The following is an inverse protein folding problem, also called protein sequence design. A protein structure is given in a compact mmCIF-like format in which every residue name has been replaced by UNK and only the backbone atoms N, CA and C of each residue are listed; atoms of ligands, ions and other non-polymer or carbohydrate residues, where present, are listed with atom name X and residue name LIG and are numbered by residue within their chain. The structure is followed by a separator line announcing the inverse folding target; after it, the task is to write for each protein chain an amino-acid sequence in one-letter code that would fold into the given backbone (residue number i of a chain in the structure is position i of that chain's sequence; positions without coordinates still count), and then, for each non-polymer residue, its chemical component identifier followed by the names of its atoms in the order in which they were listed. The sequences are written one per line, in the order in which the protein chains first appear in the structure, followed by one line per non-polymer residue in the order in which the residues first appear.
data_IF_254657727752
#
_entry.id   IF_254657727752
#
_cell.length_a   1.000
_cell.length_b   1.000
_cell.length_c   1.000
_cell.angle_alpha   90.00
_cell.angle_beta   90.00
_cell.angle_gamma   90.00
#
_symmetry.space_group_name_H-M   'P 1'
#
loop_
_entity.id
_entity.type
_entity.pdbx_description
1 polymer ?
#
# COMPACT_ATOMS: atom_id res chain seq x y z
N UNK A 1 -35.49 4.24 16.05
CA UNK A 1 -34.49 4.67 16.68
C UNK A 1 -33.23 3.61 17.34
N UNK A 2 -32.66 2.52 16.35
CA UNK A 2 -32.52 1.59 16.35
C UNK A 2 -31.08 1.20 16.64
N UNK A 3 -30.54 0.27 17.68
CA UNK A 3 -29.26 -0.17 18.28
C UNK A 3 -28.47 -0.47 17.47
N UNK A 4 -29.01 -0.76 16.82
CA UNK A 4 -27.99 -1.63 15.68
C UNK A 4 -26.66 -0.66 14.82
N UNK A 5 -26.99 0.54 14.65
CA UNK A 5 -25.86 1.78 14.56
C UNK A 5 -24.87 1.31 15.23
N UNK A 6 -24.39 1.01 16.24
CA UNK A 6 -23.22 0.30 17.23
C UNK A 6 -22.52 -0.42 16.75
N UNK A 7 -23.20 -1.19 15.90
CA UNK A 7 -22.07 -2.49 16.23
C UNK A 7 -20.76 -2.69 15.19
N UNK A 8 -20.72 -2.01 13.89
CA UNK A 8 -19.90 -2.31 12.77
C UNK A 8 -18.81 -1.08 13.34
N UNK A 9 -18.84 -0.10 14.05
CA UNK A 9 -18.23 0.88 14.39
C UNK A 9 -17.20 -0.06 15.68
N UNK A 10 -17.59 -0.80 16.26
CA UNK A 10 -16.69 -1.70 16.72
C UNK A 10 -15.46 -2.90 15.90
N UNK A 11 -15.88 -3.03 15.00
CA UNK A 11 -15.09 -3.95 13.91
C UNK A 11 -13.62 -3.11 13.81
N UNK A 12 -13.75 -2.04 13.23
CA UNK A 12 -12.78 -1.25 12.66
C UNK A 12 -11.49 -0.97 13.92
N UNK A 13 -11.80 -1.35 15.03
CA UNK A 13 -11.57 0.15 15.99
C UNK A 13 -10.48 -0.89 16.90
N UNK A 14 -10.30 -2.30 16.53
CA UNK A 14 -8.59 -2.72 17.54
C UNK A 14 -7.56 -2.83 16.14
N UNK A 15 -7.88 -2.78 15.07
CA UNK A 15 -6.64 -3.02 13.97
C UNK A 15 -6.17 -1.84 14.23
N UNK A 16 -4.57 -1.46 14.24
CA UNK A 16 -4.06 -0.88 13.54
C UNK A 16 -4.13 -0.71 11.96
N UNK A 17 -3.81 0.40 11.57
CA UNK A 17 -4.07 0.21 10.22
C UNK A 17 -3.07 1.37 9.40
N UNK A 18 -2.30 0.77 8.82
CA UNK A 18 -1.27 1.04 8.21
C UNK A 18 -1.38 1.92 7.14
N UNK A 19 -1.18 2.98 6.37
CA UNK A 19 -1.96 3.91 5.38
C UNK A 19 -3.25 4.12 5.22
N UNK A 20 -3.71 4.77 6.61
CA UNK A 20 -5.28 4.93 7.05
C UNK A 20 -6.22 5.36 6.00
N UNK A 21 -6.87 4.27 5.39
CA UNK A 21 -8.24 4.91 4.14
C UNK A 21 -8.93 6.29 5.12
N UNK A 22 -8.59 7.38 3.55
CA UNK A 22 -9.27 8.32 4.19
C UNK A 22 -10.56 8.95 5.12
N UNK A 23 -11.68 7.84 4.73
CA UNK A 23 -12.33 7.57 6.32
C UNK A 23 -12.00 7.83 7.25
N UNK A 24 -11.07 7.01 7.65
CA UNK A 24 -10.63 7.16 9.29
C UNK A 24 -9.65 8.33 9.12
N UNK A 25 -9.23 9.07 8.78
CA UNK A 25 -8.27 10.34 8.75
C UNK A 25 -9.42 11.16 8.84
N UNK A 26 -10.41 10.90 8.10
CA UNK A 26 -11.23 12.63 7.98
C UNK A 26 -12.06 13.09 9.48
N UNK A 27 -11.89 11.57 10.15
CA UNK A 27 -12.88 11.76 11.52
C UNK A 27 -12.01 12.55 12.68
N UNK A 28 -10.78 12.77 12.43
CA UNK A 28 -9.22 13.31 12.36
C UNK A 28 -9.35 14.71 12.34
N UNK A 29 -10.08 15.69 11.47
CA UNK A 29 -10.52 16.76 11.41
C UNK A 29 -9.49 17.75 10.38
N UNK A 30 -8.52 16.51 10.43
CA UNK A 30 -7.59 17.30 8.99
C UNK A 30 -6.75 15.80 8.40
N UNK A 31 -7.00 15.87 7.35
CA UNK A 31 -6.98 14.35 7.07
C UNK A 31 -7.03 14.41 5.03
N UNK A 32 -7.21 15.51 4.06
CA UNK A 32 -6.95 15.64 2.63
C UNK A 32 -6.24 14.97 2.03
N UNK A 33 -4.88 14.39 2.35
CA UNK A 33 -3.23 14.44 1.89
C UNK A 33 -2.68 12.76 2.37
N UNK A 34 -3.11 12.01 3.04
CA UNK A 34 -2.35 10.98 3.31
C UNK A 34 -2.63 9.59 1.82
N UNK A 35 -1.69 9.12 1.60
CA UNK A 35 -1.53 8.65 0.96
C UNK A 35 -2.22 6.80 1.45
N UNK A 36 -3.32 6.48 0.99
CA UNK A 36 -3.47 4.98 1.56
C UNK A 36 -2.78 3.49 0.69
N UNK A 37 -3.17 2.40 1.40
CA UNK A 37 -2.90 1.45 0.60
C UNK A 37 -3.62 1.19 -0.90
N UNK A 38 -4.51 1.31 -1.06
CA UNK A 38 -5.51 1.42 -2.34
C UNK A 38 -4.68 1.99 -3.46
N UNK A 39 -4.00 3.30 -2.96
CA UNK A 39 -3.42 4.19 -3.86
C UNK A 39 -2.32 3.93 -4.56
N UNK A 40 -1.63 2.99 -3.46
CA UNK A 40 0.35 2.34 -3.56
C UNK A 40 -0.06 1.06 -4.39
N UNK A 41 -0.81 0.78 -4.50
CA UNK A 41 -1.59 -0.78 -5.67
C UNK A 41 -1.61 -0.06 -6.69
N UNK A 42 -2.56 0.69 -7.02
CA UNK A 42 -2.98 1.10 -8.25
C UNK A 42 -1.71 2.35 -8.90
N UNK A 43 -0.91 3.03 -8.36
CA UNK A 43 0.35 3.63 -8.41
C UNK A 43 1.42 2.47 -8.89
N UNK A 44 2.00 1.66 -8.34
CA UNK A 44 2.74 0.66 -8.07
C UNK A 44 2.42 -0.85 -9.45
N UNK A 45 1.19 -0.73 -9.34
CA UNK A 45 0.67 -1.34 -10.72
C UNK A 45 0.45 -0.87 -12.02
N UNK A 46 0.31 0.16 -12.09
CA UNK A 46 0.15 1.27 -12.94
C UNK A 46 1.37 1.13 -13.77
N UNK A 47 2.62 1.58 -13.40
CA UNK A 47 3.80 1.25 -13.34
C UNK A 47 4.12 0.24 -14.46
N UNK A 48 4.02 -0.93 -13.58
CA UNK A 48 4.32 -2.17 -14.18
C UNK A 48 3.80 -2.43 -15.27
N UNK A 49 2.48 -1.73 -15.35
CA UNK A 49 1.49 -1.80 -16.93
C UNK A 49 2.09 -0.96 -17.64
N UNK A 50 2.46 -0.23 -17.37
CA UNK A 50 2.94 0.91 -18.29
C UNK A 50 4.47 0.11 -18.99
N UNK A 51 5.21 -0.52 -18.60
CA UNK A 51 6.59 -0.93 -18.70
C UNK A 51 6.05 -2.69 -19.30
N UNK A 52 4.99 -3.19 -19.00
CA UNK A 52 4.41 -4.11 -19.92
C UNK A 52 3.86 -3.73 -21.30
N UNK A 53 3.24 -2.92 -21.67
CA UNK A 53 3.18 -2.17 -23.36
C UNK A 53 4.07 -2.30 -23.56
N UNK A 54 5.48 -1.62 -23.08
CA UNK A 54 6.48 -1.32 -24.00
C UNK A 54 6.73 -2.32 -24.22
N UNK A 55 7.63 -3.49 -23.59
CA UNK A 55 8.26 -3.98 -23.76
C UNK A 55 7.57 -5.08 -24.88
N UNK A 56 6.03 -5.60 -24.33
CA UNK A 56 5.39 -6.40 -25.54
C UNK A 56 5.69 -5.66 -26.91
N UNK A 57 4.97 -4.34 -26.90
CA UNK A 57 4.83 -3.44 -28.56
C UNK A 57 6.11 -2.88 -28.77
N UNK A 58 7.47 -3.09 -27.88
CA UNK A 58 8.41 -2.47 -28.50
C UNK A 58 9.33 -3.73 -29.62
N UNK A 59 8.47 -5.12 -29.61
CA UNK A 59 8.81 -6.19 -30.42
C UNK A 59 8.05 -6.01 -31.66
N UNK A 60 7.08 -5.15 -31.77
CA UNK A 60 6.56 -4.80 -33.33
C UNK A 60 6.99 -3.46 -33.06
N UNK A 61 8.40 -3.23 -33.42
CA UNK A 61 9.32 -1.76 -33.44
C UNK A 61 8.51 -0.35 -34.05
N UNK A 62 7.34 -0.12 -35.04
CA UNK A 62 7.04 0.87 -35.47
C UNK A 62 6.13 2.08 -34.97
N UNK A 63 5.92 1.78 -33.73
CA UNK A 63 4.52 2.76 -33.81
C UNK A 63 3.98 3.19 -32.30
N UNK A 64 5.29 3.21 -30.95
CA UNK A 64 5.47 3.76 -29.89
C UNK A 64 6.31 4.46 -29.61
N UNK A 65 6.18 5.83 -29.13
CA UNK A 65 6.72 6.70 -28.45
C UNK A 65 7.18 6.33 -26.99
N UNK A 66 8.03 6.12 -26.49
CA UNK A 66 8.41 5.84 -24.96
C UNK A 66 8.62 7.02 -24.28
N UNK A 67 8.47 8.36 -24.72
CA UNK A 67 8.01 9.27 -23.98
C UNK A 67 6.92 9.43 -23.37
N UNK A 68 6.20 9.04 -24.28
CA UNK A 68 4.42 9.25 -23.74
C UNK A 68 4.13 8.21 -22.63
N UNK A 69 4.93 7.47 -22.19
CA UNK A 69 4.76 6.90 -21.06
C UNK A 69 5.58 7.28 -19.72
N UNK A 70 6.03 8.75 -19.61
CA UNK A 70 6.82 9.45 -18.76
C UNK A 70 6.18 9.90 -17.85
N UNK A 71 4.48 10.24 -18.06
CA UNK A 71 3.76 10.97 -17.14
C UNK A 71 2.82 9.63 -16.12
N UNK A 72 2.12 10.05 -15.32
CA UNK A 72 1.26 8.84 -14.88
C UNK A 72 -0.14 9.42 -15.54
N UNK A 73 -0.51 7.98 -15.60
CA UNK A 73 -1.24 7.44 -16.88
C UNK A 73 -2.24 6.99 -15.91
N UNK A 74 -3.59 6.68 -16.12
CA UNK A 74 -4.69 5.90 -15.89
C UNK A 74 -4.36 4.47 -17.17
N UNK A 75 -5.13 3.50 -16.28
CA UNK A 75 -5.16 2.03 -16.99
C UNK A 75 -5.82 2.52 -18.56
N UNK A 76 -7.13 3.70 -19.08
CA UNK A 76 -7.35 3.94 -20.29
C UNK A 76 -6.54 4.65 -20.99
N UNK A 77 -5.99 5.56 -20.07
CA UNK A 77 -4.80 6.32 -21.13
C UNK A 77 -3.71 5.16 -21.59
N UNK A 78 -3.04 4.35 -20.91
CA UNK A 78 -2.51 3.16 -21.01
C UNK A 78 -2.46 2.21 -22.32
N UNK A 79 -4.26 1.97 -22.59
CA UNK A 79 -4.69 1.24 -23.15
C UNK A 79 -4.76 1.99 -24.87
N UNK A 80 -5.07 3.63 -24.62
CA UNK A 80 -4.82 4.43 -25.48
C UNK A 80 -3.87 4.25 -26.44
N UNK A 81 -2.65 4.37 -25.33
CA UNK A 81 -1.44 4.76 -25.48
C UNK A 81 -1.08 3.34 -26.31
N UNK A 82 -1.41 2.69 -25.48
CA UNK A 82 -0.74 1.05 -26.83
C UNK A 82 -1.96 0.70 -28.01
N UNK A 83 -2.39 1.22 -28.08
CA UNK A 83 -3.74 1.28 -29.47
C UNK A 83 -4.43 2.11 -29.51
N UNK A 84 -3.46 3.44 -30.29
CA UNK A 84 -4.22 4.53 -30.81
C UNK A 84 -5.36 4.47 -31.77
N UNK A 85 -5.32 3.70 -32.60
CA UNK A 85 -6.57 3.50 -33.29
C UNK A 85 -7.72 2.68 -32.31
N UNK A 86 -8.10 2.49 -31.63
CA UNK A 86 -9.25 1.97 -30.78
C UNK A 86 -10.25 3.07 -29.94
N UNK A 87 -11.64 3.01 -30.59
CA UNK A 87 -12.47 4.23 -29.66
C UNK A 87 -11.91 4.31 -28.30
N UNK A 88 -12.33 4.99 -27.64
CA UNK A 88 -13.03 5.16 -25.91
C UNK A 88 -13.80 4.44 -25.69
N UNK A 89 -15.15 3.78 -26.24
CA UNK A 89 -16.12 2.78 -26.07
C UNK A 89 -15.32 1.43 -26.06
N UNK A 90 -14.09 1.37 -27.29
CA UNK A 90 -14.01 -0.18 -27.05
C UNK A 90 -12.32 -0.43 -25.84
N UNK A 91 -11.73 1.13 -25.61
CA UNK A 91 -10.84 0.89 -24.47
C UNK A 91 -11.76 0.73 -23.35
N UNK A 92 -12.70 1.52 -23.04
CA UNK A 92 -13.65 1.18 -21.60
C UNK A 92 -13.77 -0.80 -21.62
N UNK A 93 -14.43 -0.72 -22.97
CA UNK A 93 -14.60 -2.53 -22.79
C UNK A 93 -13.54 -3.38 -22.31
N UNK A 94 -12.07 -3.43 -22.99
CA UNK A 94 -11.20 -4.19 -23.25
C UNK A 94 -10.25 -4.17 -21.63
N UNK A 95 -10.44 -2.45 -21.29
CA UNK A 95 -9.95 -2.52 -20.39
C UNK A 95 -10.22 -2.57 -18.51
N UNK A 96 -11.70 -2.82 -18.92
CA UNK A 96 -12.77 -3.38 -17.68
C UNK A 96 -12.39 -4.66 -17.02
N UNK A 97 -11.89 -5.92 -18.06
CA UNK A 97 -11.78 -6.85 -16.84
C UNK A 97 -10.35 -6.54 -15.65
N UNK A 98 -9.26 -6.04 -16.31
CA UNK A 98 -7.97 -5.73 -15.74
C UNK A 98 -8.24 -5.04 -14.63
N UNK A 99 -8.91 -3.42 -14.58
CA UNK A 99 -9.94 -2.86 -13.73
C UNK A 99 -10.73 -3.81 -12.40
N UNK A 100 -11.96 -4.67 -13.11
CA UNK A 100 -11.81 -5.48 -11.85
C UNK A 100 -11.07 -6.33 -11.28
N UNK A 101 -10.24 -6.78 -11.73
CA UNK A 101 -8.87 -7.45 -10.98
C UNK A 101 -8.14 -6.76 -10.23
N UNK A 102 -8.17 -5.56 -10.38
CA UNK A 102 -7.22 -4.44 -9.78
C UNK A 102 -8.06 -4.14 -8.39
N UNK A 103 -9.09 -3.85 -8.74
CA UNK A 103 -10.04 -3.75 -7.71
C UNK A 103 -10.40 -4.63 -6.54
N UNK A 104 -10.44 -6.32 -6.87
CA UNK A 104 -10.12 -6.79 -6.11
C UNK A 104 -8.86 -7.11 -5.53
N UNK A 105 -7.69 -6.87 -5.89
CA UNK A 105 -6.18 -6.37 -5.25
C UNK A 105 -6.38 -5.67 -4.43
N UNK A 106 -6.85 -4.23 -4.41
CA UNK A 106 -6.79 -3.57 -3.65
C UNK A 106 -7.92 -3.60 -2.47
N UNK A 107 -9.02 -4.78 -2.50
CA UNK A 107 -9.82 -4.71 -1.50
C UNK A 107 -9.22 -5.94 -0.67
N UNK A 108 -8.59 -7.04 -1.61
CA UNK A 108 -7.82 -8.06 -0.43
C UNK A 108 -6.47 -7.37 0.12
N UNK A 109 -6.07 -6.22 -0.01
CA UNK A 109 -4.81 -5.58 0.31
C UNK A 109 -5.32 -5.01 1.84
N UNK A 110 -6.51 -4.40 1.86
CA UNK A 110 -7.37 -3.40 2.83
C UNK A 110 -8.37 -4.55 4.06
N UNK A 111 -8.25 -5.65 3.18
CA UNK A 111 -9.21 -6.39 4.55
C UNK A 111 -8.12 -6.83 5.57
N UNK A 112 -6.67 -7.18 4.90
CA UNK A 112 -5.56 -7.60 6.01
C UNK A 112 -6.15 -7.13 7.51
N UNK A 113 -6.12 -5.54 7.45
CA UNK A 113 -6.46 -4.86 8.71
C UNK A 113 -7.75 -5.02 9.61
N UNK A 114 -8.77 -6.06 8.53
CA UNK A 114 -9.94 -6.42 8.95
C UNK A 114 -10.07 -7.80 9.29
N UNK A 115 -9.49 -8.43 8.46
CA UNK A 115 -9.51 -9.76 9.22
C UNK A 115 -9.38 -10.71 10.28
N UNK A 116 -9.93 -11.31 11.07
CA UNK A 116 -10.01 -11.32 12.12
C UNK A 116 -8.48 -12.46 12.09
N UNK A 117 -7.94 -13.31 11.07
CA UNK A 117 -6.95 -13.77 11.17
C UNK A 117 -5.24 -13.08 11.07
N UNK A 118 -5.47 -11.88 10.42
CA UNK A 118 -4.61 -11.25 9.83
C UNK A 118 -4.19 -9.80 10.53
N UNK A 119 -5.43 -9.26 11.45
CA UNK A 119 -5.81 -8.00 11.90
C UNK A 119 -5.11 -7.54 13.08
N UNK A 120 -4.14 -8.64 13.85
CA UNK A 120 -3.54 -8.71 15.29
C UNK A 120 -2.66 -9.48 15.45
N UNK A 121 -2.16 -9.92 13.70
CA UNK A 121 -0.73 -11.07 13.36
C UNK A 121 0.42 -9.68 13.51
N UNK A 122 1.22 -9.90 14.17
CA UNK A 122 2.45 -9.25 13.41
C UNK A 122 3.19 -8.80 12.66
N UNK A 123 3.30 -10.66 12.12
CA UNK A 123 3.62 -10.84 10.66
C UNK A 123 3.05 -10.65 9.28
N UNK A 124 1.74 -10.03 9.77
CA UNK A 124 1.04 -9.16 8.51
C UNK A 124 1.33 -8.21 8.25
N UNK A 125 2.12 -7.48 9.69
CA UNK A 125 1.99 -5.97 9.33
C UNK A 125 3.65 -5.07 9.61
N UNK A 126 4.39 -6.16 9.70
CA UNK A 126 5.91 -6.00 10.22
C UNK A 126 5.89 -5.50 11.87
N UNK A 127 5.04 -5.63 12.24
CA UNK A 127 4.90 -4.73 13.65
C UNK A 127 5.82 -5.81 14.43
N UNK A 128 6.23 -5.38 16.15
CA UNK A 128 6.61 -5.78 17.40
C UNK A 128 8.18 -6.37 16.76
N UNK A 129 8.39 -6.27 15.98
CA UNK A 129 10.06 -6.75 15.12
C UNK A 129 9.87 -7.69 15.01
N UNK A 130 8.65 -8.91 14.05
CA UNK A 130 8.51 -9.47 13.54
C UNK A 130 9.15 -10.03 12.39
N UNK A 131 9.88 -9.36 11.94
CA UNK A 131 10.29 -8.84 10.41
C UNK A 131 11.09 -10.48 9.61
N UNK A 132 11.21 -11.13 10.31
CA UNK A 132 11.62 -12.96 9.58
C UNK A 132 10.21 -13.31 9.41
N UNK A 133 9.18 -13.21 10.19
CA UNK A 133 7.95 -13.88 10.09
C UNK A 133 7.04 -13.15 9.26
N UNK A 134 7.03 -11.58 9.10
CA UNK A 134 6.65 -11.04 7.56
C UNK A 134 7.41 -11.34 6.42
N UNK A 135 8.59 -11.54 6.60
CA UNK A 135 9.32 -11.94 4.82
C UNK A 135 8.65 -13.24 4.87
N UNK A 136 9.14 -14.09 5.80
CA UNK A 136 8.81 -15.59 5.31
C UNK A 136 7.13 -15.70 4.48
N UNK A 137 6.52 -14.39 5.25
CA UNK A 137 4.67 -14.55 5.03
C UNK A 137 4.80 -13.87 3.68
N UNK A 138 5.36 -13.07 2.90
CA UNK A 138 5.48 -12.51 1.96
C UNK A 138 5.94 -13.55 1.11
N UNK A 139 7.44 -14.00 1.05
CA UNK A 139 7.95 -15.16 0.26
C UNK A 139 7.04 -16.53 -0.03
N UNK A 140 5.85 -16.55 1.15
CA UNK A 140 5.40 -17.83 0.82
C UNK A 140 3.87 -17.67 -0.17
N UNK A 141 3.32 -16.37 0.65
CA UNK A 141 2.70 -15.94 -0.61
C UNK A 141 2.74 -15.73 -1.93
N UNK A 142 3.94 -15.15 -2.28
CA UNK A 142 4.81 -14.89 -3.49
C UNK A 142 4.72 -16.81 -4.35
N UNK A 143 5.43 -17.57 -3.72
CA UNK A 143 5.40 -18.63 -4.08
C UNK A 143 4.12 -19.36 -4.44
N UNK A 144 3.14 -19.43 -3.60
CA UNK A 144 1.55 -19.49 -3.57
C UNK A 144 1.20 -19.29 -5.17
N UNK A 145 1.23 -17.70 -5.16
CA UNK A 145 0.63 -16.74 -6.72
C UNK A 145 1.44 -17.84 -8.08
N UNK A 146 2.79 -18.31 -7.37
CA UNK A 146 3.56 -18.26 -8.43
C UNK A 146 2.89 -20.15 -9.10
N UNK A 147 2.61 -20.80 -7.95
CA UNK A 147 2.23 -22.00 -8.27
C UNK A 147 0.82 -22.26 -9.11
N UNK A 148 -0.37 -21.13 -8.48
CA UNK A 148 -1.55 -21.00 -8.68
C UNK A 148 -1.45 -20.66 -10.57
N UNK A 149 -0.53 -19.89 -10.80
CA UNK A 149 -0.60 -18.69 -12.02
C UNK A 149 -0.12 -20.54 -12.83
N UNK A 150 0.97 -20.69 -12.81
CA UNK A 150 1.67 -22.26 -13.44
C UNK A 150 0.66 -23.01 -13.94
N UNK A 151 -0.09 -23.20 -13.38
CA UNK A 151 -1.36 -24.44 -13.78
C UNK A 151 -2.45 -23.36 -14.22
N UNK A 152 -2.58 -23.96 -15.84
CA UNK A 152 -3.13 -23.11 -16.99
C UNK A 152 -4.49 -23.13 -16.60
N UNK A 153 -5.06 -24.20 -16.45
CA UNK A 153 -6.40 -24.81 -15.76
C UNK A 153 -7.21 -24.40 -14.29
N UNK A 154 -6.29 -23.61 -13.56
CA UNK A 154 -7.09 -22.56 -12.55
C UNK A 154 -7.53 -21.49 -12.97
N UNK A 155 -8.65 -21.28 -11.78
CA UNK A 155 -9.06 -20.01 -11.71
C UNK A 155 -8.04 -19.15 -10.34
N UNK A 156 -7.56 -17.98 -10.97
CA UNK A 156 -6.44 -17.09 -10.86
C UNK A 156 -7.29 -15.93 -9.44
N UNK A 157 -8.53 -16.11 -9.10
CA UNK A 157 -8.89 -15.33 -8.10
C UNK A 157 -8.25 -15.16 -6.74
N UNK A 158 -7.81 -16.90 -6.40
CA UNK A 158 -6.86 -16.93 -5.43
C UNK A 158 -5.68 -16.60 -5.57
N UNK A 159 -5.02 -16.49 -6.53
CA UNK A 159 -3.64 -15.79 -6.72
C UNK A 159 -3.77 -14.21 -6.77
N UNK A 160 -5.00 -13.30 -7.18
CA UNK A 160 -5.10 -12.54 -7.18
C UNK A 160 -5.57 -11.96 -5.68
N UNK A 161 -5.88 -12.54 -5.00
CA UNK A 161 -6.20 -12.36 -3.57
C UNK A 161 -5.33 -12.30 -2.72
N UNK A 162 -4.28 -13.59 -2.77
CA UNK A 162 -2.89 -13.36 -2.12
C UNK A 162 -1.86 -12.10 -2.92
N UNK A 163 -2.21 -11.45 -4.13
CA UNK A 163 -1.09 -10.43 -4.45
C UNK A 163 -1.47 -9.09 -3.51
N UNK A 164 -3.23 -9.54 -3.60
CA UNK A 164 -3.33 -8.33 -2.34
C UNK A 164 -3.30 -8.39 -0.84
N UNK A 165 -2.96 -9.57 -0.34
CA UNK A 165 -2.63 -9.82 1.01
C UNK A 165 -0.99 -9.58 1.62
N UNK A 166 -0.24 -9.67 0.37
CA UNK A 166 0.95 -9.62 0.24
C UNK A 166 1.36 -8.34 0.26
N UNK A 167 0.74 -7.87 -0.72
CA UNK A 167 1.06 -5.99 -0.97
C UNK A 167 1.35 -5.25 0.18
N UNK A 168 -0.03 -6.08 1.06
CA UNK A 168 -0.31 -4.48 2.32
C UNK A 168 0.86 -5.02 3.30
N UNK A 169 1.39 -6.56 3.50
CA UNK A 169 2.87 -6.72 4.48
C UNK A 169 3.74 -6.08 4.09
N UNK A 170 4.15 -6.13 2.37
CA UNK A 170 4.72 -5.23 1.60
C UNK A 170 5.17 -3.49 2.37
N UNK A 171 3.67 -3.39 2.16
CA UNK A 171 3.63 -1.87 2.32
C UNK A 171 3.41 -1.24 3.61
N UNK A 172 3.60 -2.12 4.56
CA UNK A 172 3.51 -1.76 6.26
C UNK A 172 5.11 -1.98 6.52
N UNK A 173 6.07 -2.48 5.69
CA UNK A 173 7.62 -2.48 6.33
C UNK A 173 7.85 -0.94 6.50
N UNK A 174 7.39 0.27 5.59
CA UNK A 174 7.78 1.05 5.32
C UNK A 174 7.25 1.88 6.24
N UNK A 175 5.93 1.84 6.24
CA UNK A 175 5.76 2.92 7.43
C UNK A 175 5.56 2.23 8.87
N UNK A 176 6.00 1.03 9.19
CA UNK A 176 6.12 0.19 10.85
C UNK A 176 7.36 0.54 11.36
N UNK A 177 8.62 0.40 9.92
CA UNK A 177 9.92 0.55 10.47
C UNK A 177 10.44 1.52 10.32
N UNK A 178 11.80 1.86 11.14
CA UNK A 178 12.97 2.24 10.95
C UNK A 178 13.62 2.93 9.49
N UNK A 179 13.19 2.18 8.71
CA UNK A 179 13.96 1.75 7.42
C UNK A 179 14.17 3.25 6.89
N UNK A 180 13.19 4.35 6.86
CA UNK A 180 14.26 6.00 6.41
C UNK A 180 14.37 6.51 7.56
N UNK A 181 14.43 6.61 8.85
CA UNK A 181 15.28 6.88 9.96
C UNK A 181 16.65 6.71 10.11
N UNK A 182 17.14 5.49 9.54
CA UNK A 182 18.25 5.35 9.04
C UNK A 182 18.70 5.87 7.90
N UNK A 183 18.17 6.27 7.10
CA UNK A 183 18.51 7.38 5.91
C UNK A 183 18.76 6.20 5.13
N UNK A 184 17.85 5.39 4.67
CA UNK A 184 17.79 4.68 3.36
C UNK A 184 17.34 5.57 2.46
N UNK A 185 17.82 5.73 0.99
CA UNK A 185 17.09 6.20 -0.35
C UNK A 185 16.75 5.70 -1.04
N UNK A 186 16.42 4.06 -1.29
CA UNK A 186 15.93 3.38 -1.37
C UNK A 186 15.65 2.05 -1.03
N UNK A 187 14.63 1.40 -1.27
CA UNK A 187 13.54 0.12 -1.17
C UNK A 187 14.46 -1.10 -0.70
N UNK A 188 14.27 -1.71 0.11
CA UNK A 188 14.86 -2.28 1.01
C UNK A 188 14.93 -4.02 -0.20
N UNK A 189 15.88 -4.33 -0.84
CA UNK A 189 16.11 -4.91 -2.30
C UNK A 189 15.86 -6.61 -1.69
N UNK A 190 16.32 -7.07 -0.29
CA UNK A 190 15.78 -8.79 0.07
C UNK A 190 14.10 -8.69 0.45
N UNK A 191 13.11 -7.92 0.97
CA UNK A 191 12.23 -8.18 1.41
C UNK A 191 11.59 -9.20 -0.01
N UNK A 192 10.71 -10.39 0.60
CA UNK A 192 9.87 -11.17 -0.55
C UNK A 192 11.10 -11.84 -1.92
N UNK A 193 12.59 -11.79 -1.27
CA UNK A 193 13.29 -12.48 -1.90
C UNK A 193 14.85 -13.21 -1.22
N UNK A 194 15.00 -12.68 -0.42
CA UNK A 194 15.92 -13.30 0.43
C UNK A 194 15.24 -13.69 1.85
N UNK A 195 15.85 -14.24 2.49
CA UNK A 195 15.12 -14.85 4.06
C UNK A 195 16.08 -13.87 5.28
N UNK A 196 17.03 -13.10 5.26
CA UNK A 196 17.49 -12.55 5.29
C UNK A 196 17.23 -10.63 4.99
N UNK A 197 16.56 -9.97 5.60
CA UNK A 197 16.37 -8.53 5.30
C UNK A 197 17.24 -7.38 5.68
N UNK A 198 17.72 -7.55 6.65
CA UNK A 198 18.34 -7.03 7.43
C UNK A 198 18.78 -7.53 8.78
N UNK A 199 19.91 -6.42 9.55
CA UNK A 199 19.74 -7.12 11.31
C UNK A 199 18.77 -6.42 11.90
N UNK A 200 18.41 -7.53 12.68
CA UNK A 200 17.33 -6.95 13.57
C UNK A 200 17.24 -6.90 14.55
N UNK A 201 16.87 -5.84 15.98
CA UNK A 201 17.18 -5.43 16.95
C UNK A 201 16.67 -6.45 18.00
N UNK A 202 17.85 -7.04 18.84
CA UNK A 202 17.20 -8.18 19.84
C UNK A 202 16.20 -7.82 20.72
N UNK A 203 15.38 -8.87 21.41
CA UNK A 203 14.54 -8.46 22.08
C UNK A 203 14.92 -7.63 23.48
N UNK A 204 16.22 -7.65 23.99
CA UNK A 204 16.69 -7.47 24.94
C UNK A 204 17.32 -5.93 25.00
N UNK A 205 17.66 -5.60 23.90
CA UNK A 205 17.93 -3.74 22.55
C UNK A 205 16.77 -2.84 22.66
N UNK A 206 17.45 -1.90 23.31
CA UNK A 206 16.60 -0.83 23.18
C UNK A 206 16.71 -0.19 21.87
N UNK A 207 15.33 0.07 21.88
CA UNK A 207 15.26 0.97 20.11
C UNK A 207 14.45 2.46 20.47
N UNK A 208 14.39 2.57 21.23
CA UNK A 208 13.07 4.23 21.19
C UNK A 208 13.53 4.42 22.59
N UNK A 209 13.66 5.77 22.52
CA UNK A 209 13.64 6.80 24.14
C UNK A 209 12.36 7.57 24.05
N UNK A 210 11.67 7.97 24.98
CA UNK A 210 10.87 8.84 25.41
C UNK A 210 11.37 10.27 24.77
N UNK A 211 12.50 10.90 25.01
CA UNK A 211 13.37 11.83 24.84
C UNK A 211 13.43 11.98 22.78
N UNK A 212 12.35 12.81 22.82
CA UNK A 212 12.39 12.87 21.20
C UNK A 212 10.70 13.14 21.07
N UNK A 213 9.73 12.70 22.12
CA UNK A 213 8.18 12.76 21.69
C UNK A 213 7.72 13.88 23.06
N UNK A 214 6.41 14.75 21.82
CA UNK A 214 5.93 15.76 22.51
C UNK A 214 4.39 14.43 22.49
N UNK A 215 4.13 15.16 24.01
CA UNK A 215 2.68 14.88 24.61
C UNK A 215 1.60 15.70 23.81
N UNK A 216 0.86 15.50 22.58
CA UNK A 216 -0.17 16.81 22.30
C UNK A 216 -1.55 15.76 22.88
N UNK A 217 -2.56 16.79 23.51
CA UNK A 217 -3.58 16.83 24.14
C UNK A 217 -4.35 17.73 23.31
N UNK A 218 -5.75 16.86 22.64
CA UNK A 218 -6.55 17.73 21.73
C UNK A 218 -8.27 17.51 22.19
N UNK A 219 -8.65 18.84 22.24
CA UNK A 219 -9.90 19.25 22.39
C UNK A 219 -10.57 18.31 21.38
N UNK A 220 -11.78 17.55 21.57
CA UNK A 220 -12.42 16.67 20.59
C UNK A 220 -14.06 17.53 20.29
N UNK A 221 -14.04 17.50 19.04
CA UNK A 221 -15.67 17.68 18.89
C UNK A 221 -16.01 16.59 19.18
N UNK A 222 -17.52 16.65 18.92
CA UNK A 222 -18.89 16.24 19.68
C UNK A 222 -18.76 14.81 18.67
N UNK A 223 -18.46 14.37 17.63
CA UNK A 223 -18.19 13.52 16.93
C UNK A 223 -17.05 12.69 17.07
N UNK A 224 -16.03 13.41 17.44
CA UNK A 224 -14.46 12.74 17.76
C UNK A 224 -14.85 11.60 19.37
N UNK A 225 -15.53 12.76 20.00
CA UNK A 225 -16.19 12.60 21.57
C UNK A 225 -17.09 11.24 21.74
N UNK A 226 -17.59 11.12 21.09
CA UNK A 226 -18.04 10.18 20.33
C UNK A 226 -17.58 8.61 20.14
N UNK A 227 -16.55 9.14 19.32
CA UNK A 227 -15.75 7.78 18.66
C UNK A 227 -14.89 7.18 19.17
N UNK A 228 -13.62 8.12 20.07
CA UNK A 228 -12.68 7.78 20.92
C UNK A 228 -12.51 7.48 21.99
N UNK A 229 -14.00 8.16 22.86
CA UNK A 229 -14.65 8.14 24.27
C UNK A 229 -13.75 8.30 25.07
N UNK A 230 -12.50 8.70 24.74
CA UNK A 230 -11.20 9.49 26.08
C UNK A 230 -11.32 10.49 25.40
N UNK A 231 -11.78 12.04 25.90
CA UNK A 231 -11.06 12.93 25.61
C UNK A 231 -11.09 14.17 26.88
N UNK A 232 -9.93 15.00 27.02
CA UNK A 232 -9.09 14.77 25.43
C UNK A 232 -8.13 13.98 24.91
N UNK A 233 -8.39 14.08 23.73
CA UNK A 233 -7.33 12.94 22.77
C UNK A 233 -5.64 13.24 23.15
N UNK A 234 -5.23 12.43 23.39
CA UNK A 234 -3.59 12.10 23.82
C UNK A 234 -3.06 11.05 22.71
N UNK A 235 -1.71 12.28 21.91
CA UNK A 235 -0.85 11.25 21.30
C UNK A 235 0.32 12.31 21.24
N UNK A 236 1.32 11.82 20.17
CA UNK A 236 2.20 11.97 20.42
C UNK A 236 3.03 12.33 19.42
N UNK A 237 3.45 13.38 19.19
CA UNK A 237 4.48 14.41 17.91
C UNK A 237 5.58 13.57 18.33
N UNK A 238 6.55 12.77 17.68
CA UNK A 238 7.79 12.29 17.89
C UNK A 238 8.84 12.44 16.71
N UNK A 239 10.20 13.21 17.24
CA UNK A 239 10.75 13.19 16.04
C UNK A 239 12.22 12.71 16.93
N UNK A 240 13.25 11.94 15.83
CA UNK A 240 14.62 11.28 16.78
C UNK A 240 14.49 10.51 17.87
N UNK A 241 13.52 9.86 18.32
CA UNK A 241 13.05 8.98 19.28
C UNK A 241 13.75 7.57 19.08
N UNK A 242 14.05 7.58 17.88
CA UNK A 242 14.68 5.93 17.93
C UNK A 242 16.02 6.70 18.32
N UNK A 243 16.81 5.22 18.98
CA UNK A 243 17.78 5.17 19.55
C UNK A 243 19.52 5.28 18.38
N UNK A 244 19.83 6.26 18.42
CA UNK A 244 20.84 6.42 17.33
C UNK A 244 21.76 5.98 17.10
N UNK A 245 22.70 4.67 17.69
CA UNK A 245 22.92 3.37 17.40
C UNK A 245 22.34 2.53 16.92
N UNK A 246 21.16 2.51 16.72
CA UNK A 246 19.82 1.29 16.22
C UNK A 246 20.02 2.08 14.75
N UNK A 247 19.62 3.22 14.55
CA UNK A 247 20.00 3.88 12.92
C UNK A 247 21.24 3.59 12.69
N UNK A 248 22.21 4.08 12.76
CA UNK A 248 23.54 4.08 12.56
C UNK A 248 24.37 3.08 12.42
N UNK A 249 23.60 2.21 13.04
CA UNK A 249 24.72 0.47 12.93
C UNK A 249 23.64 -0.26 11.75
N UNK A 250 22.51 0.70 11.02
CA UNK A 250 21.25 -0.13 9.89
C UNK A 250 20.80 -1.18 10.59
N UNK A 251 20.69 -1.48 12.25
CA UNK A 251 19.41 -2.52 12.95
C UNK A 251 18.02 -1.98 12.67
N UNK A 252 17.51 -3.05 12.26
CA UNK A 252 15.56 -2.84 12.05
C UNK A 252 15.43 -2.80 13.25
N UNK A 253 14.29 -1.99 13.56
CA UNK A 253 13.22 -1.91 14.87
C UNK A 253 11.98 -1.86 14.18
N UNK A 254 10.48 -1.91 14.59
CA UNK A 254 9.47 -1.59 14.17
C UNK A 254 8.26 -1.48 15.85
N UNK A 255 7.25 -0.93 15.36
CA UNK A 255 6.46 -0.66 16.21
C UNK A 255 6.15 -1.68 17.17
N UNK A 256 6.00 -2.26 18.31
CA UNK A 256 5.02 -2.81 19.38
C UNK A 256 3.29 -2.01 19.23
N UNK A 257 2.50 -3.22 19.07
CA UNK A 257 0.84 -3.22 19.36
C UNK A 257 0.49 -3.73 20.68
N UNK A 258 -0.32 -3.17 20.93
CA UNK A 258 -1.52 -3.30 21.58
C UNK A 258 -2.62 -5.16 21.29
N UNK A 259 -2.49 -6.20 22.03
CA UNK A 259 -3.60 -6.99 21.44
C UNK A 259 -3.23 -7.73 20.36
N UNK A 260 -2.31 -8.01 20.02
CA UNK A 260 -1.04 -8.83 18.87
C UNK A 260 -1.01 -10.15 19.38
N UNK A 261 -0.97 -11.05 18.79
CA UNK A 261 -0.79 -12.92 19.05
C UNK A 261 0.09 -12.70 17.44
N UNK A 262 1.46 -13.46 17.82
CA UNK A 262 1.78 -14.48 16.75
C UNK A 262 1.26 -15.79 16.25
N UNK A 263 2.08 -16.09 14.90
CA UNK A 263 1.69 -17.11 14.46
C UNK A 263 1.52 -18.39 14.84
N UNK A 264 2.00 -18.80 16.36
CA UNK A 264 1.38 -19.67 17.09
C UNK A 264 -0.13 -19.21 17.76
N UNK A 265 -0.47 -18.40 17.58
CA UNK A 265 -1.37 -18.02 18.81
C UNK A 265 -0.67 -17.18 20.40
N UNK A 266 0.57 -16.75 20.52
CA UNK A 266 1.20 -16.61 21.75
C UNK A 266 0.63 -15.17 21.72
N UNK A 267 0.60 -14.36 22.70
CA UNK A 267 0.93 -12.99 22.68
C UNK A 267 1.94 -12.36 22.77
N UNK A 268 1.64 -11.49 22.17
CA UNK A 268 2.86 -10.39 21.65
C UNK A 268 2.90 -9.10 22.37
N UNK A 269 3.38 -8.48 22.95
CA UNK A 269 3.50 -7.68 24.07
C UNK A 269 4.96 -7.09 24.25
N UNK A 270 4.41 -5.36 24.26
CA UNK A 270 5.79 -4.49 24.15
C UNK A 270 6.83 -5.09 25.38
N UNK A 271 8.26 -5.18 25.63
CA UNK A 271 8.59 -5.41 26.60
C UNK A 271 8.83 -4.46 27.89
N UNK A 272 8.59 -5.11 29.25
CA UNK A 272 8.24 -3.52 30.21
C UNK A 272 9.77 -2.84 30.81
N UNK A 273 10.65 -3.72 30.74
CA UNK A 273 11.92 -3.50 30.84
C UNK A 273 13.27 -3.17 30.13
N UNK A 274 12.73 -3.07 28.69
CA UNK A 274 13.84 -2.48 27.16
C UNK A 274 12.77 -1.76 26.86
N UNK A 275 13.47 -0.70 26.18
CA UNK A 275 13.10 0.76 25.71
C UNK A 275 12.75 0.22 24.10
N UNK A 276 11.51 -0.48 24.14
CA UNK A 276 11.51 -0.54 22.58
C UNK A 276 10.32 0.38 22.11
N UNK A 277 10.30 0.37 21.12
CA UNK A 277 9.14 1.44 20.18
C UNK A 277 7.86 1.42 20.36
N UNK A 278 6.77 1.81 20.80
CA UNK A 278 5.37 1.59 20.58
C UNK A 278 5.12 1.68 18.77
N UNK A 279 4.15 1.24 17.96
CA UNK A 279 3.68 1.59 16.93
C UNK A 279 2.97 3.08 17.02
N UNK A 280 2.36 3.60 18.12
CA UNK A 280 1.50 4.85 18.14
C UNK A 280 0.44 5.00 17.24
N UNK A 281 -0.17 6.22 17.22
CA UNK A 281 -1.72 6.67 17.34
C UNK A 281 -2.33 7.16 18.32
N UNK A 282 -3.44 7.69 18.62
CA UNK A 282 -4.48 7.64 19.85
C UNK A 282 -5.38 6.66 19.94
N UNK A 283 -5.50 5.40 18.98
CA UNK A 283 -5.67 4.12 19.13
C UNK A 283 -4.87 2.96 19.44
N UNK A 284 -3.22 3.28 19.65
CA UNK A 284 -2.60 2.21 19.77
C UNK A 284 -2.50 2.88 21.80
N UNK A 285 -2.70 1.84 22.62
CA UNK A 285 -2.55 2.08 23.97
C UNK A 285 -0.82 1.45 24.71
N UNK A 286 -0.09 1.24 23.68
CA UNK A 286 1.23 1.00 23.82
C UNK A 286 1.95 2.15 23.77
N UNK A 287 1.38 3.06 23.09
CA UNK A 287 1.56 4.50 23.00
C UNK A 287 2.11 5.43 24.46
N UNK A 288 1.38 4.73 25.11
CA UNK A 288 2.01 5.53 26.73
C UNK A 288 2.60 4.97 27.52
N UNK A 289 2.44 3.16 27.19
CA UNK A 289 3.95 2.55 28.05
C UNK A 289 5.26 3.32 27.31
N UNK A 290 6.10 3.77 28.97
CA UNK A 290 7.57 3.87 28.63
C UNK A 290 8.32 2.97 27.70
N UNK A 291 9.10 3.18 26.32
CA UNK A 291 9.17 4.50 26.23
C UNK A 291 7.99 5.15 25.37
N UNK A 292 7.79 6.16 25.57
CA UNK A 292 6.48 6.97 25.32
C UNK A 292 6.49 7.33 23.86
N UNK A 293 5.48 7.11 22.61
CA UNK A 293 5.31 8.11 21.90
C UNK A 293 4.63 6.64 20.63
N UNK A 294 5.71 7.01 19.24
CA UNK A 294 5.84 5.34 18.58
C UNK A 294 6.95 6.07 17.59
N UNK A 295 6.85 5.04 16.26
CA UNK A 295 7.66 4.76 15.38
C UNK A 295 6.89 5.17 13.60
N UNK A 296 5.49 4.82 14.03
CA UNK A 296 4.45 5.02 12.40
C UNK A 296 4.24 6.15 11.64
N UNK A 297 3.99 5.75 10.31
CA UNK A 297 4.15 6.81 9.54
C UNK A 297 2.63 6.49 8.59
N UNK A 298 2.17 6.40 9.21
CA UNK A 298 0.53 5.40 8.57
C UNK A 298 -0.06 6.66 7.81
N UNK A 299 -0.05 8.09 8.16
CA UNK A 299 -0.88 8.97 7.84
C UNK A 299 -0.01 10.45 8.17
N UNK A 300 -0.19 11.84 7.61
CA UNK A 300 0.32 12.76 7.75
C UNK A 300 -0.24 13.36 9.03
N UNK A 301 -0.77 12.76 9.67
CA UNK A 301 -1.03 13.13 10.72
C UNK A 301 -0.62 13.15 12.20
N UNK A 302 -0.10 13.95 13.30
CA UNK A 302 0.22 13.54 14.43
C UNK A 302 -0.55 12.13 15.45
N UNK A 303 -2.17 12.69 15.33
CA UNK A 303 -2.60 11.79 16.05
C UNK A 303 -2.67 10.49 15.44
N UNK A 304 -2.39 10.20 14.72
CA UNK A 304 -2.72 8.91 13.95
C UNK A 304 -0.90 8.41 13.93
N UNK A 305 -0.26 9.29 13.51
CA UNK A 305 1.38 8.76 13.27
C UNK A 305 2.52 9.44 14.26
N UNK A 306 3.22 9.22 14.85
CA UNK A 306 3.96 9.75 15.60
C UNK A 306 4.93 10.64 14.63
N UNK A 307 5.42 9.67 13.84
CA UNK A 307 5.87 10.17 12.53
C UNK A 307 5.92 10.55 11.05
N UNK A 308 4.76 11.42 11.55
CA UNK A 308 3.58 11.89 10.46
C UNK A 308 4.47 12.29 9.14
N UNK A 309 5.54 13.22 9.42
CA UNK A 309 6.06 14.08 8.22
C UNK A 309 7.36 12.84 7.75
N UNK A 310 7.47 11.66 7.65
CA UNK A 310 7.90 10.97 7.17
C UNK A 310 6.49 10.34 5.79
N UNK A 311 5.79 10.31 6.27
CA UNK A 311 4.42 9.62 5.09
C UNK A 311 4.68 9.36 4.16
N UNK A 312 4.56 10.67 3.12
CA UNK A 312 5.17 10.49 1.55
C UNK A 312 6.21 9.85 1.65
N UNK A 313 7.32 9.83 2.39
CA UNK A 313 8.79 9.07 2.04
C UNK A 313 7.96 7.80 2.30
N UNK A 314 8.04 7.19 3.00
CA UNK A 314 6.99 5.71 3.31
C UNK A 314 5.99 5.15 2.22
N UNK A 315 5.46 6.18 2.02
CA UNK A 315 4.51 5.74 1.03
C UNK A 315 5.28 5.62 -0.51
N UNK A 316 5.91 6.12 -0.95
CA UNK A 316 7.36 6.57 -1.93
C UNK A 316 7.84 4.83 -2.31
N UNK A 317 7.89 4.92 -1.33
CA UNK A 317 8.99 3.21 -1.03
C UNK A 317 8.22 2.49 -1.00
N UNK A 318 6.97 2.05 -0.88
CA UNK A 318 5.82 1.33 -0.62
C UNK A 318 5.46 1.46 -2.08
N UNK A 319 5.25 2.29 -2.74
CA UNK A 319 5.04 2.10 -4.18
C UNK A 319 6.13 1.97 -5.37
N UNK A 320 7.28 2.12 -5.30
CA UNK A 320 8.72 1.56 -5.75
C UNK A 320 8.32 -0.30 -4.97
N UNK A 321 8.32 -0.46 -3.78
CA UNK A 321 8.62 -2.31 -3.73
C UNK A 321 7.28 -2.68 -4.30
N UNK A 322 5.89 -2.05 -4.32
CA UNK A 322 4.78 -2.75 -5.10
C UNK A 322 5.43 -3.07 -6.44
N UNK A 323 5.53 -2.02 -7.10
CA UNK A 323 5.98 -1.83 -8.73
C UNK A 323 6.96 -2.62 -9.07
N UNK A 324 8.22 -3.09 -8.17
CA UNK A 324 9.47 -3.75 -8.12
C UNK A 324 8.42 -5.45 -7.99
N UNK A 325 7.67 -5.82 -7.03
CA UNK A 325 6.72 -6.77 -6.54
C UNK A 325 6.18 -7.62 -8.05
N UNK A 326 5.50 -6.79 -8.69
CA UNK A 326 4.88 -7.17 -10.12
C UNK A 326 6.02 -7.59 -11.43
N UNK A 327 6.56 -6.17 -11.07
CA UNK A 327 7.85 -6.75 -12.32
C UNK A 327 8.86 -7.58 -12.32
N UNK A 328 8.91 -8.47 -10.66
CA UNK A 328 9.80 -9.39 -10.61
C UNK A 328 8.76 -10.61 -10.86
N UNK A 329 7.69 -10.46 -10.43
CA UNK A 329 6.25 -11.69 -10.72
C UNK A 329 5.91 -12.07 -12.23
N UNK A 330 6.14 -10.71 -13.07
CA UNK A 330 6.04 -10.72 -14.09
C UNK A 330 7.53 -12.12 -15.34
N UNK A 331 8.80 -11.36 -14.06
CA UNK A 331 10.20 -12.30 -14.71
C UNK A 331 9.68 -13.72 -14.54
N UNK A 332 9.00 -14.13 -13.33
CA UNK A 332 9.05 -15.43 -12.75
C UNK A 332 7.60 -16.33 -13.31
N UNK A 333 7.09 -15.64 -13.79
CA UNK A 333 5.56 -16.35 -14.63
C UNK A 333 5.66 -16.35 -16.09
N UNK A 334 6.86 -15.17 -16.81
CA UNK A 334 6.16 -14.80 -18.07
C UNK A 334 5.29 -14.01 -18.49
N UNK A 335 5.34 -13.27 -19.78
CA UNK A 335 4.14 -12.26 -20.29
C UNK A 335 3.23 -13.22 -20.28
N UNK A 336 2.95 -14.15 -20.94
CA UNK A 336 1.87 -14.70 -21.26
C UNK A 336 1.23 -15.31 -19.70
N UNK A 337 1.71 -15.57 -19.01
CA UNK A 337 1.19 -15.55 -17.70
C UNK A 337 0.81 -14.47 -17.17
N UNK A 338 1.53 -13.44 -16.96
CA UNK A 338 1.40 -12.54 -16.75
C UNK A 338 -0.32 -11.27 -17.38
N UNK A 339 -0.02 -11.58 -18.33
CA UNK A 339 -1.19 -11.02 -19.09
C UNK A 339 -2.62 -12.22 -18.87
N UNK A 340 -2.60 -13.16 -18.69
CA UNK A 340 -3.68 -14.10 -17.99
C UNK A 340 -4.03 -13.82 -16.70
N UNK A 341 -3.14 -13.52 -15.90
CA UNK A 341 -3.47 -13.11 -14.29
C UNK A 341 -3.66 -11.87 -13.98
N UNK A 342 -3.93 -10.86 -14.92
CA UNK A 342 -4.80 -9.84 -14.78
C UNK A 342 -5.13 -9.38 -16.05
N UNK A 343 -5.50 -10.31 -16.88
CA UNK A 343 -6.44 -10.45 -18.14
C UNK A 343 -5.90 -8.56 -18.80
N UNK A 344 -5.32 -8.60 -19.02
CA UNK A 344 -4.79 -7.54 -20.05
C UNK A 344 -4.94 -7.42 -21.51
N UNK A 345 -5.04 -8.74 -21.82
CA UNK A 345 -5.44 -9.06 -23.58
C UNK A 345 -6.78 -9.82 -22.87
N UNK A 346 -7.91 -9.37 -22.71
CA UNK A 346 -9.53 -9.85 -22.26
C UNK A 346 -9.83 -11.52 -22.91
N UNK A 347 -10.37 -12.42 -23.05
CA UNK A 347 -10.38 -13.62 -23.47
C UNK A 347 -12.22 -13.10 -24.02
N UNK A 348 -12.73 -13.23 -25.21
CA UNK A 348 -14.03 -13.12 -25.74
C UNK A 348 -15.03 -13.39 -24.35
N UNK A 349 -15.04 -14.48 -23.76
CA UNK A 349 -16.02 -14.82 -22.47
C UNK A 349 -15.77 -13.08 -21.49
N UNK A 350 -13.99 -12.96 -21.48
CA UNK A 350 -14.15 -11.85 -20.39
C UNK A 350 -14.88 -10.36 -20.62
N UNK A 351 -15.08 -10.46 -22.04
CA UNK A 351 -15.33 -9.66 -22.84
C UNK A 351 -17.13 -9.06 -22.70
N UNK A 352 -17.50 -10.03 -23.00
CA UNK A 352 -19.13 -10.31 -22.69
C UNK A 352 -19.64 -10.29 -21.55
N UNK A 353 -18.53 -10.38 -20.24
CA UNK A 353 -18.84 -10.29 -19.14
C UNK A 353 -19.07 -8.63 -18.61
N UNK A 354 -17.72 -8.22 -19.47
CA UNK A 354 -17.37 -6.98 -19.30
C UNK A 354 -18.46 -6.20 -20.22
N UNK A 355 -18.80 -6.27 -21.22
CA UNK A 355 -19.94 -5.54 -21.78
C UNK A 355 -21.51 -5.45 -20.60
N UNK A 356 -21.78 -6.66 -19.81
CA UNK A 356 -22.84 -7.21 -19.13
C UNK A 356 -22.49 -6.10 -17.88
N UNK A 357 -21.68 -6.47 -17.25
CA UNK A 357 -21.37 -5.25 -16.25
C UNK A 357 -21.24 -3.74 -16.28
N UNK A 358 -20.49 -3.52 -17.83
CA UNK A 358 -20.76 -1.88 -17.84
C UNK A 358 -22.51 -1.46 -18.36
N UNK A 359 -22.82 -2.01 -19.24
CA UNK A 359 -24.37 -2.05 -19.14
C UNK A 359 -25.31 -2.49 -17.90
N UNK A 360 -25.06 -2.53 -17.12
CA UNK A 360 -25.76 -2.74 -16.17
C UNK A 360 -24.93 -1.63 -14.68
N UNK A 361 -24.07 -0.98 -15.23
CA UNK A 361 -23.52 0.13 -14.27
C UNK A 361 -23.31 -0.07 -13.12
N UNK A 362 -22.33 -1.54 -13.16
CA UNK A 362 -21.47 -2.34 -11.81
C UNK A 362 -20.19 -1.11 -11.96
N UNK A 363 -19.74 -1.15 -10.72
CA UNK A 363 -19.00 0.08 -10.44
C UNK A 363 -17.71 -0.37 -9.28
N UNK A 364 -16.37 -0.25 -9.31
CA UNK A 364 -15.71 -0.20 -8.43
C UNK A 364 -15.40 0.18 -7.31
N UNK A 365 -15.23 -0.71 -6.07
CA UNK A 365 -14.75 -0.19 -5.09
C UNK A 365 -13.99 0.76 -4.62
N UNK A 366 -12.83 1.02 -5.17
CA UNK A 366 -11.17 1.82 -5.00
C UNK A 366 -10.98 2.62 -6.37
N UNK A 367 -11.44 2.10 -7.50
CA UNK A 367 -10.69 2.23 -8.75
C UNK A 367 -11.60 4.00 -9.10
N UNK A 368 -10.66 4.87 -8.94
CA UNK A 368 -10.95 6.47 -9.22
C UNK A 368 -10.82 6.57 -10.44
N UNK A 369 -11.87 7.96 -11.24
CA UNK A 369 -10.97 8.34 -12.52
C UNK A 369 -9.83 8.96 -12.69
N UNK A 370 -9.88 9.36 -11.73
CA UNK A 370 -8.59 11.11 -11.18
C UNK A 370 -7.57 10.52 -10.26
N UNK A 371 -6.71 9.83 -11.30
CA UNK A 371 -4.93 10.44 -10.23
C UNK A 371 -5.18 12.21 -11.11
N UNK A 372 -5.85 12.93 -10.44
CA UNK A 372 -5.90 14.06 -11.72
C UNK A 372 -4.82 14.63 -10.81
N UNK A 373 -3.32 14.87 -11.51
CA UNK A 373 -3.14 16.13 -11.54
C UNK A 373 -2.44 16.73 -10.22
N UNK A 374 -1.47 17.21 -9.20
CA UNK A 374 -1.37 17.88 -8.57
C UNK A 374 -2.35 17.76 -6.91
N UNK A 375 -1.65 17.17 -5.92
CA UNK A 375 -2.12 17.45 -4.69
C UNK A 375 -1.72 19.26 -4.56
N UNK A 376 -2.69 19.88 -4.35
CA UNK A 376 -3.38 20.58 -3.77
C UNK A 376 -4.41 20.85 -3.10
N UNK A 377 -4.87 20.68 -1.87
CA UNK A 377 -5.75 21.00 -0.95
C UNK A 377 -6.63 22.05 -1.33
N UNK A 378 -8.03 21.65 -1.38
CA UNK A 378 -8.87 22.90 -2.03
C UNK A 378 -10.30 22.01 -2.36
N UNK A 379 -11.02 22.10 -1.21
CA UNK A 379 -12.51 21.33 -1.82
C UNK A 379 -13.18 20.15 -1.72
N UNK A 380 -13.06 19.06 -0.99
CA UNK A 380 -13.84 17.99 -1.01
C UNK A 380 -14.46 17.70 0.28
N UNK A 381 -15.38 18.26 -0.02
CA UNK A 381 -16.55 17.66 1.52
C UNK A 381 -16.94 16.91 1.19
N UNK A 382 -16.96 15.52 2.45
CA UNK A 382 -17.61 14.32 2.90
C UNK A 382 -18.58 13.96 3.83
N UNK A 383 -19.56 13.97 3.80
CA UNK A 383 -20.69 13.86 4.96
C UNK A 383 -21.17 12.46 5.11
N UNK A 384 -21.15 11.84 6.08
CA UNK A 384 -22.25 10.44 6.70
C UNK A 384 -21.95 9.12 6.46
N UNK A 385 -21.57 9.17 4.95
CA UNK A 385 -22.30 7.74 4.06
C UNK A 385 -21.14 6.34 4.66
N UNK A 386 -19.73 7.33 4.92
CA UNK A 386 -18.58 6.09 5.65
C UNK A 386 -19.14 5.01 6.45
N UNK A 387 -20.03 5.44 7.60
CA UNK A 387 -20.46 4.58 8.62
C UNK A 387 -21.20 3.37 8.06
N UNK A 388 -21.99 3.98 6.74
CA UNK A 388 -22.85 2.53 6.18
C UNK A 388 -22.01 1.84 5.35
N UNK A 389 -21.04 2.29 4.92
CA UNK A 389 -19.98 1.68 3.83
C UNK A 389 -19.17 0.21 4.05
N UNK A 390 -18.90 0.64 5.72
CA UNK A 390 -18.08 -0.82 6.03
C UNK A 390 -18.64 -1.83 6.83
N UNK A 391 -20.11 -1.23 6.99
CA UNK A 391 -21.28 -2.24 7.26
C UNK A 391 -20.98 -3.22 6.24
N UNK A 392 -21.40 -3.15 4.85
CA UNK A 392 -21.68 -3.85 4.16
C UNK A 392 -20.46 -4.51 3.66
N UNK A 393 -20.11 -4.06 3.80
CA UNK A 393 -18.10 -5.43 3.32
C UNK A 393 -18.11 -6.27 4.41
N UNK A 394 -18.55 -6.67 5.68
CA UNK A 394 -18.56 -7.03 6.44
C UNK A 394 -20.02 -8.56 6.22
N UNK A 395 -21.22 -7.76 5.55
CA UNK A 395 -22.37 -8.23 5.46
C UNK A 395 -22.15 -9.26 3.97
N UNK A 396 -21.39 -8.88 3.00
CA UNK A 396 -20.85 -9.51 2.02
C UNK A 396 -20.33 -10.61 2.42
N UNK A 397 -19.13 -10.70 3.19
CA UNK A 397 -18.04 -11.83 3.32
C UNK A 397 -18.66 -12.87 4.72
N UNK A 398 -19.75 -12.33 5.31
CA UNK A 398 -20.78 -13.00 5.83
C UNK A 398 -22.01 -13.10 5.70
N UNK A 399 -22.67 -13.27 4.68
CA UNK A 399 -24.28 -13.02 4.26
C UNK A 399 -24.98 -12.54 5.26
N UNK A 400 -25.37 -11.66 4.90
CA UNK A 400 -26.65 -10.52 5.54
C UNK A 400 -26.86 -9.82 4.16
N UNK A 401 -28.04 -10.00 3.90
CA UNK A 401 -28.65 -8.94 2.40
C UNK A 401 -28.87 -7.51 2.76
N UNK A 402 -28.73 -7.10 1.44
CA UNK A 402 -29.10 -5.69 1.16
C UNK A 402 -28.73 -4.35 1.76
N UNK A 403 -28.34 -3.24 1.03
CA UNK A 403 -28.37 -2.79 -0.23
C UNK A 403 -27.56 -1.34 -0.42
N UNK A 404 -27.00 -1.18 -1.41
CA UNK A 404 -26.25 0.13 -2.10
C UNK A 404 -24.99 0.61 -1.28
N UNK A 405 -23.84 0.44 -2.15
CA UNK A 405 -22.27 1.80 -1.77
C UNK A 405 -22.46 2.27 -3.27
N UNK A 406 -21.48 3.39 -2.83
CA UNK A 406 -21.20 4.16 -4.02
C UNK A 406 -20.01 3.42 -4.62
N UNK A 407 -20.34 4.02 -6.25
CA UNK A 407 -19.63 3.54 -6.88
C UNK A 407 -19.18 4.20 -7.82
N UNK A 408 -17.76 4.24 -8.88
CA UNK A 408 -17.42 4.95 -9.84
C UNK A 408 -18.18 5.02 -11.41
N UNK A 409 -18.61 5.72 -11.60
CA UNK A 409 -19.77 5.68 -13.44
C UNK A 409 -18.39 6.30 -13.78
N UNK A 410 -18.56 5.36 -14.30
CA UNK A 410 -17.31 5.43 -15.87
C UNK A 410 -17.51 6.17 -16.81
N UNK A 411 -18.47 7.20 -16.65
CA UNK A 411 -19.32 8.59 -17.71
C UNK A 411 -18.43 9.87 -17.62
N UNK A 412 -17.82 10.39 -16.60
CA UNK A 412 -17.12 11.66 -16.25
C UNK A 412 -15.96 11.90 -16.74
N UNK A 413 -15.32 10.96 -17.97
CA UNK A 413 -14.18 11.71 -18.81
C UNK A 413 -13.76 12.92 -19.65
N UNK A 414 -14.23 14.19 -18.69
CA UNK A 414 -14.04 15.32 -19.03
C UNK A 414 -13.18 16.10 -17.99
N UNK A 415 -12.06 16.44 -18.11
CA UNK A 415 -11.70 18.28 -17.79
C UNK A 415 -10.07 17.72 -17.37
N UNK A 416 -9.28 18.56 -18.42
CA UNK A 416 -8.30 19.90 -18.00
C UNK A 416 -7.38 20.16 -17.37
N UNK A 417 -5.83 20.37 -17.75
CA UNK A 417 -4.73 20.56 -17.57
C UNK A 417 -4.65 21.81 -16.92
N UNK A 418 -3.89 21.61 -15.40
CA UNK A 418 -2.96 22.63 -14.84
C UNK A 418 -2.19 22.24 -13.94
N UNK A 419 -0.56 21.74 -13.53
CA UNK A 419 -0.08 22.07 -12.44
C UNK A 419 -0.12 21.72 -11.11
N UNK A 420 0.77 20.46 -10.69
CA UNK A 420 2.11 20.64 -10.41
C UNK A 420 2.67 19.56 -9.56
N UNK A 421 3.96 18.84 -10.10
CA UNK A 421 4.80 17.74 -10.55
C UNK A 421 5.08 17.33 -8.76
N UNK A 422 4.86 15.91 -8.21
CA UNK A 422 5.68 15.14 -7.92
C UNK A 422 6.01 13.91 -9.05
N UNK A 423 7.37 14.31 -9.39
CA UNK A 423 7.92 12.99 -10.07
C UNK A 423 8.47 11.83 -9.36
N UNK A 424 7.46 11.02 -10.02
CA UNK A 424 8.02 9.76 -9.74
C UNK A 424 7.98 8.89 -10.64
N UNK A 425 8.91 9.66 -11.74
CA UNK A 425 8.65 9.06 -13.21
C UNK A 425 9.07 7.65 -13.01
N UNK A 426 8.86 6.56 -13.85
CA UNK A 426 9.35 5.31 -14.14
C UNK A 426 10.72 5.44 -14.46
N UNK A 427 11.76 4.62 -13.53
CA UNK A 427 12.95 4.66 -13.52
C UNK A 427 12.91 3.51 -14.51
N UNK A 428 13.36 3.54 -15.78
CA UNK A 428 13.39 2.78 -17.24
C UNK A 428 15.03 3.38 -16.51
N UNK A 429 15.44 2.02 -15.92
CA UNK A 429 16.79 1.88 -15.86
C UNK A 429 17.01 0.82 -17.46
N UNK A 430 17.40 1.60 -18.65
CA UNK A 430 18.18 1.03 -19.69
C UNK A 430 19.07 0.32 -19.46
N UNK A 431 19.76 -0.17 -19.50
CA UNK A 431 20.95 -1.11 -19.81
C UNK A 431 21.32 -1.89 -20.93
N UNK A 432 20.81 -1.41 -22.59
CA UNK A 432 21.24 -1.82 -23.39
C UNK A 432 21.77 -0.27 -24.23
N UNK A 433 23.18 -0.22 -24.41
CA UNK A 433 23.61 0.12 -25.19
C UNK A 433 24.52 1.58 -25.17
N UNK A 434 25.39 1.56 -24.42
CA UNK A 434 26.54 2.37 -24.70
C UNK A 434 26.90 3.42 -25.44
N UNK A 435 26.90 5.39 -25.19
CA UNK A 435 27.53 6.04 -25.79
C UNK A 435 29.11 6.67 -24.62
N UNK A 436 30.28 5.84 -25.58
CA UNK A 436 31.23 6.81 -25.25
C UNK A 436 31.78 8.30 -24.75
N UNK A 437 32.86 8.21 -23.49
CA UNK A 437 33.85 9.45 -23.81
C UNK A 437 33.63 10.92 -23.16
N UNK A 438 33.83 10.94 -21.46
CA UNK A 438 34.99 11.78 -21.95
C UNK A 438 35.87 11.53 -20.74
N UNK A 439 37.10 12.01 -21.09
CA UNK A 439 38.38 11.73 -19.64
C UNK A 439 38.56 12.32 -18.56
N UNK A 440 38.77 11.48 -18.01
CA UNK A 440 39.33 12.01 -16.69
C UNK A 440 40.31 10.73 -16.16
N UNK A 441 41.38 11.10 -15.74
CA UNK A 441 42.49 10.73 -14.72
C UNK A 441 42.23 8.97 -14.07
N UNK A 442 43.92 8.41 -14.28
CA UNK A 442 44.26 7.30 -13.98
C UNK A 442 43.92 6.90 -12.57
N UNK A 443 43.28 6.28 -11.60
CA UNK A 443 44.06 5.24 -11.16
C UNK A 443 43.46 3.89 -11.06
N UNK A 444 44.62 3.30 -11.08
CA UNK A 444 44.29 1.68 -10.77
C UNK A 444 43.70 1.02 -9.33
N UNK A 445 42.87 0.13 -8.97
CA UNK A 445 42.69 -0.58 -8.42
C UNK A 445 42.22 -1.77 -9.07
N UNK A 446 43.28 -3.13 -8.67
CA UNK A 446 43.07 -4.52 -9.06
C UNK A 446 42.51 -5.50 -8.37
N UNK A 447 41.74 -5.52 -8.61
CA UNK A 447 40.55 -6.60 -7.97
C UNK A 447 41.05 -8.55 -8.81
N UNK A 448 41.28 -9.38 -8.44
CA UNK A 448 42.11 -10.79 -8.49
C UNK A 448 40.56 -11.21 -8.27
N UNK A 449 40.25 -12.57 -9.10
CA UNK A 449 39.22 -13.42 -9.17
C UNK A 449 39.21 -14.24 -8.12
N UNK A 450 38.92 -14.58 -6.79
CA UNK A 450 37.54 -15.91 -6.79
C UNK A 450 36.58 -15.73 -6.53
#
# INVERSE_FOLDING_TARGET
MNIFSCLCIFVLFSAIIAFIPHPVIRFGGQAQDSITHTEIVQLGFIRSLARFFIDVKTQDRNKIDIQNFKNEHTIDELYQLAHPDWTKDKIKLYSYPLKSIIDTIQVRNVLVDLNPLTQNLPSAHFDSESFNESNHRIMRLRMKIIEDVRDSNKNLDSARGKIGDLLHTLQDFYSHSNWIEMGKTEINPYIGIQENIGRIAEINQATCHTRGCKKVLSNCNIFQAYFFKNCPMEYYDCKENIVDEINKQGILTSGYVSNQFNDKGEPVVKPSNVEKCSHGSVMDKTSHQVPMGGINKDAKTPMFSPHYYLHDQAAKFAIEATERFFNDLRKDIGDTNFDRLFAINPTEEQIQKAAIAIKDHEKFHFLTSTLSIGLSTGDINFDKTLKQRIQKIISLLFNIKDDTAPTYDLSDSEVDKSSVNIHAAPLLIDNSKTIKRRQFGRRRYKWIMI
#
